data_IF_275942211710
#
_entry.id   IF_275942211710
#
_cell.length_a   1.000
_cell.length_b   1.000
_cell.length_c   1.000
_cell.angle_alpha   90.00
_cell.angle_beta   90.00
_cell.angle_gamma   90.00
#
_symmetry.space_group_name_H-M   'P 1'
#
loop_
_entity.id
_entity.type
_entity.pdbx_description
1 polymer ?
#
# COMPACT_ATOMS: atom_id res chain seq x y z
N UNK A 1 -73.57 -0.10 -2.43
CA UNK A 1 -72.20 0.46 -3.02
C UNK A 1 -70.93 0.68 -2.63
N UNK A 2 -70.15 -1.02 -3.49
CA UNK A 2 -68.98 -1.06 -2.88
C UNK A 2 -67.99 -0.33 -3.70
N UNK A 3 -66.96 0.27 -2.76
CA UNK A 3 -65.59 1.22 -2.90
C UNK A 3 -64.71 0.03 -3.46
N UNK A 4 -64.26 0.00 -4.39
CA UNK A 4 -63.20 -1.64 -5.05
C UNK A 4 -61.72 -0.11 -4.72
N UNK A 5 -61.09 -0.49 -3.80
CA UNK A 5 -59.76 0.23 -3.46
C UNK A 5 -58.77 -0.21 -4.63
N UNK A 6 -58.23 -0.12 -6.02
CA UNK A 6 -57.23 -0.31 -6.99
C UNK A 6 -55.82 -0.22 -6.16
N UNK A 7 -55.04 -1.06 -5.97
CA UNK A 7 -53.70 -1.64 -5.16
C UNK A 7 -52.66 -1.38 -6.36
N UNK A 8 -52.19 -0.15 -6.75
CA UNK A 8 -51.42 0.17 -7.34
C UNK A 8 -49.89 -0.32 -6.96
N UNK A 9 -49.39 -1.03 -7.60
CA UNK A 9 -48.13 -1.92 -7.54
C UNK A 9 -46.93 -1.08 -8.39
N UNK A 10 -46.47 -0.49 -7.85
CA UNK A 10 -44.95 -0.08 -7.97
C UNK A 10 -43.59 -0.71 -8.18
N UNK A 11 -43.76 -1.22 -9.63
CA UNK A 11 -42.59 -2.50 -9.68
C UNK A 11 -41.14 -1.37 -10.11
N UNK A 12 -40.30 -1.15 -8.82
CA UNK A 12 -39.10 -0.76 -8.85
C UNK A 12 -38.09 -1.90 -9.70
N UNK A 13 -38.42 -1.31 -10.62
CA UNK A 13 -37.50 -1.82 -11.71
C UNK A 13 -35.65 -1.00 -10.92
N UNK A 14 -34.84 -2.38 -10.62
CA UNK A 14 -33.86 -2.23 -10.31
C UNK A 14 -32.64 -2.02 -11.43
N UNK A 15 -32.36 -0.95 -11.90
CA UNK A 15 -31.76 -0.83 -13.36
C UNK A 15 -30.26 -1.64 -12.66
N UNK A 16 -29.85 -2.55 -13.14
CA UNK A 16 -28.70 -3.17 -12.95
C UNK A 16 -27.57 -2.19 -13.79
N UNK A 17 -26.67 -1.05 -12.85
CA UNK A 17 -25.52 -0.68 -14.42
C UNK A 17 -24.66 -2.00 -14.49
N UNK A 18 -24.02 -2.03 -16.03
CA UNK A 18 -23.59 -3.26 -15.86
C UNK A 18 -21.95 -2.48 -15.67
N UNK A 19 -21.33 -3.69 -14.46
CA UNK A 19 -20.23 -3.46 -13.93
C UNK A 19 -19.33 -3.53 -15.23
N UNK A 20 -19.10 -2.37 -15.74
CA UNK A 20 -17.43 -2.34 -16.79
C UNK A 20 -16.76 -3.41 -16.26
N UNK A 21 -16.18 -4.35 -16.89
CA UNK A 21 -15.31 -5.26 -16.32
C UNK A 21 -13.81 -4.42 -16.54
N UNK A 22 -12.99 -4.08 -15.65
CA UNK A 22 -11.63 -3.63 -15.85
C UNK A 22 -10.98 -4.21 -16.92
N UNK A 23 -10.44 -3.10 -18.29
CA UNK A 23 -9.26 -3.84 -18.46
C UNK A 23 -8.13 -4.38 -18.40
N UNK A 24 -7.75 -5.30 -18.16
CA UNK A 24 -6.06 -5.46 -18.29
C UNK A 24 -5.25 -5.37 -19.27
N UNK A 25 -4.46 -4.69 -19.27
CA UNK A 25 -3.81 -4.42 -19.88
C UNK A 25 -2.25 -4.71 -19.70
N UNK A 26 -2.02 -5.94 -21.01
CA UNK A 26 -0.45 -5.92 -20.75
C UNK A 26 0.80 -5.37 -20.92
N UNK A 27 2.32 -5.80 -20.29
CA UNK A 27 3.57 -5.37 -20.74
C UNK A 27 4.32 -6.48 -20.58
N UNK A 28 5.63 -5.72 -21.22
CA UNK A 28 6.80 -6.75 -20.72
C UNK A 28 7.33 -7.74 -19.64
N UNK A 29 6.94 -6.46 -18.46
CA UNK A 29 6.89 -6.33 -16.76
C UNK A 29 5.65 -7.27 -16.11
N UNK A 30 4.23 -7.55 -16.88
CA UNK A 30 3.09 -8.14 -16.87
C UNK A 30 1.83 -7.60 -16.83
N UNK A 31 0.88 -7.68 -16.17
CA UNK A 31 -0.24 -6.85 -16.42
C UNK A 31 -0.56 -5.75 -15.20
N UNK A 32 -1.58 -5.09 -15.90
CA UNK A 32 -2.23 -3.92 -14.77
C UNK A 32 -3.97 -3.72 -14.91
N UNK A 33 -4.47 -3.99 -13.99
CA UNK A 33 -5.73 -3.09 -14.04
C UNK A 33 -6.29 -2.56 -12.71
N UNK A 34 -7.26 -1.27 -13.26
CA UNK A 34 -7.65 -0.51 -12.39
C UNK A 34 -9.01 -0.60 -12.11
N UNK A 35 -9.44 -0.85 -10.73
CA UNK A 35 -10.80 -0.85 -10.52
C UNK A 35 -10.99 0.24 -9.64
N UNK A 36 -12.34 0.60 -9.67
CA UNK A 36 -13.17 1.48 -8.42
C UNK A 36 -13.73 0.53 -7.46
N UNK A 37 -12.99 0.85 -6.29
CA UNK A 37 -12.97 -0.36 -4.95
C UNK A 37 -13.65 0.37 -4.10
N UNK A 38 -15.06 -0.16 -3.40
CA UNK A 38 -15.83 0.05 -2.20
C UNK A 38 -14.62 0.74 -0.80
N UNK A 39 -13.77 -0.27 -0.94
CA UNK A 39 -13.08 -0.19 0.37
C UNK A 39 -11.41 0.76 -0.01
N UNK A 40 -11.91 1.07 -1.07
CA UNK A 40 -10.62 2.34 -1.08
C UNK A 40 -10.33 3.21 -0.44
N UNK A 41 -9.16 4.20 -0.45
CA UNK A 41 -9.06 4.88 1.22
C UNK A 41 -10.43 6.71 0.69
N UNK A 42 -10.28 6.73 -0.82
CA UNK A 42 -11.96 7.44 -0.82
C UNK A 42 -12.97 6.97 -1.69
N UNK A 43 -13.87 7.52 -1.47
CA UNK A 43 -14.05 8.85 -0.68
C UNK A 43 -14.65 8.55 1.34
N UNK A 44 -13.93 9.57 1.51
CA UNK A 44 -14.48 9.03 3.31
C UNK A 44 -14.41 10.82 3.83
N UNK A 45 -14.89 10.15 4.79
CA UNK A 45 -15.62 11.42 6.14
C UNK A 45 -15.01 12.27 6.57
N UNK A 46 -13.04 12.07 6.70
CA UNK A 46 -12.39 12.93 6.73
C UNK A 46 -11.91 13.52 5.77
N UNK A 47 -12.55 13.79 4.98
CA UNK A 47 -12.18 14.58 3.78
C UNK A 47 -13.32 14.69 2.94
N UNK A 48 -14.37 14.65 3.56
CA UNK A 48 -15.63 15.12 2.83
C UNK A 48 -15.84 16.72 2.05
N UNK A 49 -15.01 17.58 3.12
CA UNK A 49 -15.06 19.06 2.74
C UNK A 49 -13.64 19.33 2.41
N UNK A 50 -12.92 18.74 1.70
CA UNK A 50 -11.28 18.57 1.33
C UNK A 50 -10.51 18.99 2.47
N UNK A 51 -9.34 19.12 2.06
CA UNK A 51 -8.09 19.68 2.71
C UNK A 51 -7.24 21.18 2.69
N UNK A 52 -6.96 21.66 3.67
CA UNK A 52 -6.23 22.72 3.60
C UNK A 52 -4.85 22.48 4.19
N UNK A 53 -3.61 22.62 3.38
CA UNK A 53 -2.16 22.64 3.72
C UNK A 53 -2.10 24.07 3.44
N UNK A 54 -1.63 24.57 4.47
CA UNK A 54 -1.47 25.83 4.67
C UNK A 54 -1.85 26.87 3.88
N UNK A 55 -1.92 27.59 2.34
CA UNK A 55 -2.34 28.13 1.53
C UNK A 55 -3.28 27.72 0.49
N UNK A 56 -2.97 26.63 0.50
CA UNK A 56 -3.79 25.80 -0.30
C UNK A 56 -4.92 25.01 0.27
N UNK A 57 -6.01 24.86 -1.13
CA UNK A 57 -6.71 24.41 -0.85
C UNK A 57 -7.46 23.19 -1.53
N UNK A 58 -7.65 21.85 -1.25
CA UNK A 58 -7.70 20.77 -1.87
C UNK A 58 -8.89 20.24 -2.19
N UNK A 59 -10.16 20.80 -3.05
CA UNK A 59 -11.28 20.19 -3.01
C UNK A 59 -11.80 19.07 -2.41
N UNK A 60 -12.74 18.80 -2.24
CA UNK A 60 -12.75 17.52 -1.53
C UNK A 60 -13.69 16.42 -3.36
N UNK A 61 -14.35 16.59 -4.17
CA UNK A 61 -14.20 16.54 -5.94
C UNK A 61 -13.29 15.94 -6.38
N UNK A 62 -12.31 16.54 -6.00
CA UNK A 62 -11.00 16.98 -7.58
C UNK A 62 -10.12 16.03 -6.09
N UNK A 63 -10.10 15.86 -5.35
CA UNK A 63 -8.62 15.06 -4.69
C UNK A 63 -8.88 13.77 -4.12
N UNK A 64 -10.36 13.58 -3.17
CA UNK A 64 -10.74 12.85 -2.28
C UNK A 64 -11.99 11.97 -2.95
N UNK A 65 -12.47 12.12 -4.06
CA UNK A 65 -13.38 11.57 -4.99
C UNK A 65 -13.37 10.08 -5.46
N UNK A 66 -11.44 9.73 -6.06
CA UNK A 66 -11.22 8.72 -6.82
C UNK A 66 -11.12 7.57 -5.71
N UNK A 67 -12.04 6.21 -5.99
CA UNK A 67 -11.76 5.23 -5.62
C UNK A 67 -11.19 3.76 -6.11
N UNK A 68 -10.05 5.30 -7.00
CA UNK A 68 -9.39 3.29 -7.92
C UNK A 68 -8.49 2.76 -6.90
N UNK A 69 -8.02 1.34 -7.52
CA UNK A 69 -7.11 0.82 -6.95
C UNK A 69 -6.51 -0.08 -8.45
N UNK A 70 -5.24 0.45 -8.53
CA UNK A 70 -4.32 -0.19 -9.29
C UNK A 70 -3.99 -1.80 -8.74
N UNK A 71 -3.66 -2.64 -9.77
CA UNK A 71 -3.48 -4.23 -9.11
C UNK A 71 -2.92 -4.43 -10.24
N UNK A 72 -1.46 -4.99 -9.99
CA UNK A 72 -0.46 -5.42 -10.98
C UNK A 72 0.38 -6.49 -11.03
N UNK A 73 0.22 -7.72 -11.67
CA UNK A 73 0.48 -9.23 -11.48
C UNK A 73 1.42 -9.31 -12.86
N UNK A 74 3.29 -9.46 -11.75
CA UNK A 74 4.12 -9.53 -12.41
C UNK A 74 4.33 -10.61 -13.55
N UNK A 75 4.93 -10.83 -14.61
CA UNK A 75 5.25 -11.79 -15.53
C UNK A 75 5.34 -12.88 -14.76
N UNK A 76 4.93 -14.12 -15.05
CA UNK A 76 5.18 -15.85 -14.51
C UNK A 76 4.85 -15.49 -13.29
N UNK A 77 3.85 -14.88 -12.52
CA UNK A 77 3.22 -14.92 -11.16
C UNK A 77 2.60 -16.24 -11.32
N UNK A 78 3.10 -16.98 -10.08
CA UNK A 78 2.99 -18.46 -10.32
C UNK A 78 1.59 -18.75 -9.05
N UNK A 79 0.02 -18.87 -9.47
CA UNK A 79 -0.88 -18.77 -8.43
C UNK A 79 -0.73 -19.83 -7.72
N UNK A 80 -1.07 -19.83 -6.39
CA UNK A 80 -1.07 -20.68 -5.24
C UNK A 80 -2.33 -20.75 -4.38
N UNK A 81 -2.53 -21.35 -3.22
CA UNK A 81 -3.71 -21.50 -2.35
C UNK A 81 -3.77 -20.46 -1.84
N UNK A 82 -2.71 -19.64 -1.25
CA UNK A 82 -3.00 -17.98 -0.46
C UNK A 82 -2.42 -17.34 -1.90
N UNK A 83 -2.67 -15.69 -1.81
CA UNK A 83 -2.17 -14.84 -2.42
C UNK A 83 -1.07 -13.47 -1.66
N UNK A 84 -0.15 -13.90 -1.75
CA UNK A 84 0.73 -12.45 -1.33
C UNK A 84 0.52 -11.54 -1.98
N UNK A 85 0.02 -10.36 -1.29
CA UNK A 85 -0.04 -8.80 -1.94
C UNK A 85 1.07 -7.88 -1.33
N UNK A 86 1.37 -6.92 -2.23
CA UNK A 86 2.22 -5.97 -1.79
C UNK A 86 1.39 -4.47 -1.49
N UNK A 87 1.05 -4.10 -0.94
CA UNK A 87 0.68 -2.59 -0.73
C UNK A 87 1.56 -1.51 -0.94
N UNK A 88 1.18 -0.85 -1.82
CA UNK A 88 2.27 0.38 -2.14
C UNK A 88 1.07 1.53 -1.84
N UNK A 89 1.59 3.03 -1.14
CA UNK A 89 0.72 4.05 -1.01
C UNK A 89 1.79 5.50 -1.47
N UNK A 90 1.44 6.24 -2.75
CA UNK A 90 1.82 7.05 -2.69
C UNK A 90 2.28 8.51 -1.76
N UNK A 91 3.07 9.12 -1.52
CA UNK A 91 3.32 10.94 -1.49
C UNK A 91 2.49 11.38 -1.99
N UNK A 92 2.92 12.84 -1.33
CA UNK A 92 2.24 13.62 -1.70
C UNK A 92 2.22 14.53 -3.30
N UNK A 93 1.05 15.36 -3.89
CA UNK A 93 0.93 15.32 -5.10
C UNK A 93 1.33 14.42 -6.15
N UNK A 94 1.09 12.90 -5.82
CA UNK A 94 1.00 12.14 -6.88
C UNK A 94 -0.62 11.04 -7.25
N UNK A 95 -0.14 10.36 -7.96
CA UNK A 95 -0.94 9.32 -8.76
C UNK A 95 -1.10 8.35 -8.44
N UNK A 96 -1.88 7.45 -8.51
CA UNK A 96 -1.36 5.95 -9.02
C UNK A 96 -0.68 6.11 -10.63
N UNK A 97 -1.15 6.41 -11.64
CA UNK A 97 -0.40 6.91 -12.95
C UNK A 97 0.53 7.51 -13.06
N UNK A 98 0.76 8.62 -12.14
CA UNK A 98 1.96 9.50 -11.99
C UNK A 98 2.92 8.58 -11.41
N UNK A 99 3.01 7.64 -9.82
CA UNK A 99 3.87 6.91 -9.01
C UNK A 99 4.03 5.74 -10.40
N UNK A 100 3.55 5.22 -11.35
CA UNK A 100 3.83 3.59 -11.85
C UNK A 100 4.68 4.22 -12.87
N UNK A 101 5.08 5.51 -13.30
CA UNK A 101 5.66 6.27 -14.70
C UNK A 101 6.61 6.55 -14.22
N UNK A 102 6.43 7.41 -12.80
CA UNK A 102 7.35 8.08 -12.38
C UNK A 102 8.80 7.13 -11.58
N UNK A 103 8.24 6.21 -10.65
CA UNK A 103 8.97 5.49 -10.28
C UNK A 103 9.31 3.56 -10.49
N UNK A 104 8.69 3.72 -11.92
CA UNK A 104 8.70 2.25 -12.27
C UNK A 104 8.11 1.32 -11.65
N UNK A 105 7.60 1.30 -10.52
CA UNK A 105 7.03 0.54 -9.07
C UNK A 105 6.86 -0.72 -10.18
N UNK A 106 5.84 -1.16 -11.60
CA UNK A 106 5.93 -2.45 -11.85
C UNK A 106 6.50 -2.64 -12.49
N UNK A 107 7.77 -2.23 -13.06
CA UNK A 107 9.41 -2.80 -13.37
C UNK A 107 10.09 -3.30 -11.96
N UNK A 108 10.03 -2.44 -11.33
CA UNK A 108 10.46 -2.96 -9.77
C UNK A 108 10.16 -4.48 -9.01
N UNK A 109 8.65 -4.09 -9.33
CA UNK A 109 8.30 -5.63 -8.56
C UNK A 109 8.52 -6.61 -9.76
N UNK A 110 9.03 -6.47 -10.84
CA UNK A 110 8.90 -7.73 -11.61
C UNK A 110 10.41 -8.27 -11.66
N UNK A 111 11.05 -7.33 -11.23
CA UNK A 111 12.47 -7.26 -11.75
C UNK A 111 12.96 -7.97 -10.31
N UNK A 112 12.07 -7.65 -8.91
CA UNK A 112 12.53 -8.51 -7.93
C UNK A 112 12.04 -10.34 -7.87
N UNK A 113 11.97 -10.78 -9.00
CA UNK A 113 11.48 -11.63 -9.21
C UNK A 113 10.66 -12.12 -7.71
N UNK A 114 9.62 -11.43 -7.01
CA UNK A 114 8.98 -12.02 -6.06
C UNK A 114 7.26 -12.49 -6.42
N UNK A 115 7.06 -13.87 -5.73
CA UNK A 115 5.88 -13.88 -6.32
C UNK A 115 4.56 -13.38 -5.54
N UNK A 116 4.73 -12.08 -5.80
CA UNK A 116 3.19 -11.07 -5.24
C UNK A 116 2.60 -10.20 -5.82
N UNK A 117 1.52 -10.05 -5.61
CA UNK A 117 0.35 -9.25 -6.68
C UNK A 117 0.98 -7.74 -5.87
N UNK A 118 1.00 -6.76 -6.99
CA UNK A 118 1.17 -5.60 -6.63
C UNK A 118 -0.07 -4.73 -5.95
N UNK A 119 -1.18 -3.98 -5.44
CA UNK A 119 -1.65 -3.66 -4.97
C UNK A 119 -1.51 -2.42 -4.62
N UNK A 120 -2.04 -1.44 -5.41
CA UNK A 120 -1.96 0.58 -5.47
C UNK A 120 -3.31 1.04 -4.67
N UNK A 121 -3.79 1.31 -4.07
CA UNK A 121 -4.84 1.84 -3.84
C UNK A 121 -4.27 3.80 -4.38
N UNK A 122 -5.25 4.37 -4.89
CA UNK A 122 -5.33 6.03 -4.65
C UNK A 122 -5.22 6.58 -3.30
N UNK A 123 -4.23 7.18 -3.00
CA UNK A 123 -4.49 8.42 -2.12
C UNK A 123 -5.18 9.93 -2.67
N UNK A 124 -4.89 10.67 -1.70
CA UNK A 124 -5.12 12.07 -1.91
C UNK A 124 -4.79 12.68 -3.30
N UNK A 125 -5.10 12.53 -4.39
CA UNK A 125 -4.86 12.94 -6.10
C UNK A 125 -4.46 14.16 -5.86
N UNK A 126 -3.19 14.19 -6.44
CA UNK A 126 -2.40 15.48 -6.57
C UNK A 126 -2.26 16.16 -5.70
N UNK A 127 -2.55 16.14 -4.05
CA UNK A 127 -2.77 17.04 -2.82
C UNK A 127 -1.98 16.83 -1.82
N UNK A 128 -1.22 18.00 -1.39
CA UNK A 128 -0.34 17.85 0.07
C UNK A 128 -0.92 17.18 1.03
N UNK A 129 -1.09 16.31 1.24
CA UNK A 129 -1.62 15.40 2.07
C UNK A 129 -1.43 14.04 2.13
N UNK A 130 -1.20 13.44 3.41
CA UNK A 130 -0.74 12.46 4.29
C UNK A 130 -2.08 11.52 5.05
N UNK A 131 -3.27 11.77 4.20
CA UNK A 131 -4.28 11.43 4.53
C UNK A 131 -4.76 9.61 4.08
N UNK A 132 -5.25 8.86 4.36
CA UNK A 132 -5.33 8.09 3.89
C UNK A 132 -7.18 7.32 4.14
N UNK A 133 -7.50 8.01 4.59
CA UNK A 133 -9.13 8.07 4.35
C UNK A 133 -9.56 6.55 4.94
N UNK A 134 -10.19 6.11 4.47
CA UNK A 134 -10.76 4.39 5.10
C UNK A 134 -9.60 3.50 5.50
N UNK A 135 -8.50 3.64 5.10
CA UNK A 135 -7.73 2.99 5.24
C UNK A 135 -6.74 3.00 6.94
N UNK A 136 -7.26 4.41 7.33
CA UNK A 136 -6.72 4.80 9.11
C UNK A 136 -7.96 4.33 9.82
N UNK A 137 -9.18 3.75 9.42
CA UNK A 137 -10.52 3.65 10.35
C UNK A 137 -9.48 1.94 10.51
N UNK A 138 -10.56 1.38 11.48
CA UNK A 138 -10.57 0.17 12.64
C UNK A 138 -10.83 -0.62 10.83
N UNK A 139 -10.11 -2.12 11.07
CA UNK A 139 -10.03 -2.97 10.13
C UNK A 139 -10.32 -2.25 8.66
N UNK A 140 -9.48 -1.29 8.05
CA UNK A 140 -9.70 -0.19 6.96
C UNK A 140 -8.95 -1.18 5.94
N UNK A 141 -7.85 -1.70 6.33
CA UNK A 141 -6.45 -3.13 5.47
C UNK A 141 -7.28 -4.25 5.11
N UNK A 142 -7.99 -4.47 6.10
CA UNK A 142 -8.45 -5.77 6.04
C UNK A 142 -9.59 -6.10 4.92
N UNK A 143 -10.55 -4.77 5.36
CA UNK A 143 -11.84 -5.09 4.08
C UNK A 143 -11.05 -4.83 2.73
N UNK A 144 -10.29 -3.75 2.73
CA UNK A 144 -9.78 -3.96 1.14
C UNK A 144 -9.13 -5.29 0.65
N UNK A 145 -8.11 -5.60 1.90
CA UNK A 145 -7.48 -7.04 1.12
C UNK A 145 -8.90 -7.81 0.81
N UNK A 146 -9.55 -7.57 1.73
CA UNK A 146 -10.73 -9.04 1.17
C UNK A 146 -11.30 -8.59 -0.34
N UNK A 147 -11.85 -7.09 -0.48
CA UNK A 147 -12.01 -6.53 -2.03
C UNK A 147 -11.16 -7.12 -2.70
N UNK A 148 -10.42 -6.98 -2.76
CA UNK A 148 -8.95 -6.73 -3.64
C UNK A 148 -8.81 -8.67 -4.20
N UNK A 149 -9.15 -9.44 -3.04
CA UNK A 149 -8.93 -10.90 -3.15
C UNK A 149 -10.33 -11.57 -4.07
N UNK A 150 -11.47 -10.91 -3.76
CA UNK A 150 -12.53 -11.23 -4.19
C UNK A 150 -12.87 -11.01 -5.69
N UNK A 151 -12.57 -9.29 -5.90
CA UNK A 151 -12.21 -8.90 -7.04
C UNK A 151 -11.12 -9.70 -8.49
N UNK A 152 -10.16 -10.23 -7.48
CA UNK A 152 -8.87 -11.24 -8.40
C UNK A 152 -9.56 -12.75 -8.50
N UNK A 153 -10.21 -12.90 -7.80
CA UNK A 153 -10.86 -14.23 -7.52
C UNK A 153 -12.53 -14.14 -9.28
N UNK A 154 -13.07 -12.63 -8.76
CA UNK A 154 -14.14 -12.98 -9.88
C UNK A 154 -13.09 -12.83 -11.53
N UNK A 155 -11.98 -12.04 -11.27
CA UNK A 155 -11.26 -11.81 -12.64
C UNK A 155 -10.65 -13.38 -12.78
N UNK A 156 -10.63 -14.30 -12.19
CA UNK A 156 -9.93 -15.66 -12.72
C UNK A 156 -8.42 -15.24 -12.67
N UNK A 157 -8.07 -14.45 -12.09
CA UNK A 157 -6.53 -14.47 -11.54
C UNK A 157 -6.14 -15.12 -10.61
N UNK A 158 -6.83 -15.23 -9.61
CA UNK A 158 -6.24 -16.40 -8.16
C UNK A 158 -7.40 -17.04 -7.98
N UNK A 159 -7.24 -18.74 -7.46
CA UNK A 159 -8.52 -19.69 -7.32
C UNK A 159 -9.16 -19.68 -5.83
N UNK A 160 -9.11 -18.43 -5.54
CA UNK A 160 -9.43 -18.07 -4.09
C UNK A 160 -9.31 -16.90 -3.38
N UNK A 161 -10.49 -16.28 -2.58
CA UNK A 161 -9.83 -15.32 -1.92
C UNK A 161 -9.76 -15.31 -0.59
N UNK A 162 -7.98 -16.32 -0.42
CA UNK A 162 -7.16 -16.48 0.51
C UNK A 162 -6.05 -15.74 0.72
N UNK A 163 -5.83 -14.57 2.08
CA UNK A 163 -4.97 -14.06 2.09
C UNK A 163 -3.59 -14.86 2.44
N UNK A 164 -2.86 -14.54 1.71
CA UNK A 164 -0.89 -15.07 2.46
C UNK A 164 -0.49 -13.51 3.21
N UNK A 165 1.24 -13.59 2.43
CA UNK A 165 1.28 -11.95 3.40
C UNK A 165 1.03 -11.36 2.98
N UNK A 166 1.18 -10.21 3.83
CA UNK A 166 0.80 -8.87 3.02
C UNK A 166 2.07 -8.19 3.47
N UNK A 167 2.54 -7.21 2.58
CA UNK A 167 3.66 -6.41 2.56
C UNK A 167 3.75 -4.63 2.54
N UNK A 168 3.71 -3.69 3.39
CA UNK A 168 3.03 -2.22 3.35
C UNK A 168 4.31 -1.81 2.77
N UNK A 169 4.66 -0.88 1.91
CA UNK A 169 5.51 0.30 1.35
C UNK A 169 4.95 1.65 0.80
N UNK A 170 5.77 2.69 0.98
CA UNK A 170 5.41 3.60 0.73
C UNK A 170 6.23 4.87 0.57
N UNK A 171 6.04 6.01 0.12
CA UNK A 171 7.10 6.95 -0.27
C UNK A 171 6.36 8.20 0.25
N UNK A 172 7.75 9.26 1.34
CA UNK A 172 6.95 10.17 1.49
C UNK A 172 5.99 10.20 2.54
N UNK A 173 4.89 10.90 2.07
CA UNK A 173 3.98 11.22 2.78
C UNK A 173 2.93 10.01 3.53
N UNK A 174 3.18 8.71 2.20
CA UNK A 174 2.59 7.30 2.75
C UNK A 174 2.44 6.81 4.69
N UNK A 175 3.50 7.39 4.88
CA UNK A 175 4.17 6.72 6.51
C UNK A 175 2.91 7.11 6.95
N UNK A 176 1.87 8.06 7.29
CA UNK A 176 0.48 7.59 7.82
C UNK A 176 -0.31 6.81 7.64
N UNK A 177 -0.55 6.50 6.18
CA UNK A 177 -1.26 4.83 6.16
C UNK A 177 -0.60 3.78 6.39
N UNK A 178 0.51 3.87 6.29
CA UNK A 178 1.44 2.35 6.74
C UNK A 178 1.21 2.68 8.41
N UNK A 179 1.50 3.31 8.74
CA UNK A 179 1.31 3.41 10.59
C UNK A 179 -0.11 2.82 10.76
N UNK A 180 -1.27 3.03 10.49
CA UNK A 180 -2.50 3.02 10.57
C UNK A 180 -2.81 1.53 10.82
N UNK A 181 -2.66 1.25 8.53
CA UNK A 181 -2.56 -0.22 8.67
C UNK A 181 -1.91 -0.56 9.76
N UNK A 182 -0.91 -0.78 10.32
CA UNK A 182 0.01 -1.55 11.48
C UNK A 182 -0.97 -1.89 12.73
N UNK A 183 -1.44 -0.27 12.87
CA UNK A 183 -2.33 -0.33 14.73
C UNK A 183 -3.22 -0.34 14.55
N UNK A 184 -4.46 -0.40 13.30
CA UNK A 184 -5.89 -0.99 13.22
C UNK A 184 -6.30 -1.53 12.63
N UNK A 185 -5.30 -1.64 11.40
CA UNK A 185 -5.99 -2.51 9.76
C UNK A 185 -6.55 -3.44 9.56
N UNK A 186 -6.42 -4.30 10.87
CA UNK A 186 -6.95 -5.46 11.13
C UNK A 186 -6.03 -6.75 10.33
N UNK A 187 -5.06 -6.72 10.18
CA UNK A 187 -4.15 -7.46 9.38
C UNK A 187 -3.37 -7.81 9.75
N UNK A 188 -2.27 -7.63 10.97
CA UNK A 188 -1.17 -7.75 11.57
C UNK A 188 -0.57 -9.10 11.34
N UNK A 189 -1.57 -10.32 11.87
CA UNK A 189 -1.17 -11.38 11.77
C UNK A 189 -0.23 -11.54 10.09
N UNK A 190 -0.91 -11.49 9.33
CA UNK A 190 -0.34 -11.41 7.49
C UNK A 190 0.32 -9.91 7.27
N UNK A 191 0.73 -8.89 7.93
CA UNK A 191 1.76 -8.22 7.94
C UNK A 191 3.06 -9.21 8.18
N UNK A 192 4.20 -9.01 6.79
CA UNK A 192 5.26 -9.54 7.28
C UNK A 192 6.34 -8.79 7.00
N UNK A 193 6.50 -7.47 5.82
CA UNK A 193 7.28 -6.93 5.51
C UNK A 193 6.83 -4.88 5.56
N UNK A 194 7.49 -4.38 6.07
CA UNK A 194 7.54 -2.55 6.13
C UNK A 194 7.91 -2.48 5.29
N UNK A 195 8.06 -1.28 3.89
CA UNK A 195 9.43 -0.73 3.51
C UNK A 195 9.03 0.38 4.05
N UNK A 196 10.38 1.53 3.96
CA UNK A 196 9.88 2.48 4.46
C UNK A 196 11.10 3.76 3.26
N UNK A 197 10.37 4.20 2.07
CA UNK A 197 11.10 4.63 1.15
C UNK A 197 10.91 6.14 1.03
N UNK A 198 12.04 6.94 2.42
CA UNK A 198 12.14 8.48 2.65
C UNK A 198 10.80 8.56 3.03
N UNK A 199 10.27 7.62 4.63
CA UNK A 199 8.72 7.92 4.62
C UNK A 199 8.51 7.78 6.03
N UNK A 200 9.38 7.77 7.09
CA UNK A 200 9.08 7.79 8.40
C UNK A 200 8.91 9.67 9.27
N UNK A 201 8.05 10.10 8.30
CA UNK A 201 8.17 11.46 9.09
C UNK A 201 7.36 11.84 10.39
N UNK A 202 6.32 10.66 10.45
CA UNK A 202 5.68 10.75 11.97
C UNK A 202 4.89 9.44 12.10
N UNK A 203 4.62 9.26 13.47
CA UNK A 203 3.55 7.54 13.49
C UNK A 203 4.76 6.90 13.94
N UNK A 204 6.40 6.93 13.93
CA UNK A 204 7.39 5.99 14.42
C UNK A 204 6.87 5.16 15.48
N UNK A 205 6.24 5.72 16.26
CA UNK A 205 5.72 4.64 17.55
C UNK A 205 4.46 3.24 17.33
N UNK A 206 3.91 3.47 16.31
CA UNK A 206 3.27 2.66 15.35
C UNK A 206 4.25 1.60 15.01
N UNK A 207 5.32 2.05 14.30
CA UNK A 207 6.03 1.12 13.17
C UNK A 207 7.12 0.29 14.26
N UNK A 208 7.69 1.23 15.09
CA UNK A 208 8.33 0.55 16.36
C UNK A 208 7.58 -0.34 16.76
N UNK A 209 6.39 -0.11 17.58
CA UNK A 209 5.52 -0.98 18.42
C UNK A 209 5.32 -2.26 17.16
N UNK A 210 4.58 -1.92 16.36
CA UNK A 210 4.44 -2.98 15.63
C UNK A 210 5.71 -4.41 15.26
N UNK A 211 6.72 -3.70 14.92
CA UNK A 211 8.34 -4.63 14.67
C UNK A 211 8.81 -5.20 16.19
N UNK A 212 8.46 -4.47 16.99
CA UNK A 212 8.09 -5.74 18.20
C UNK A 212 7.37 -6.47 18.60
N UNK A 213 6.57 -6.06 18.41
CA UNK A 213 5.36 -7.02 18.13
C UNK A 213 5.10 -8.41 17.72
N UNK A 214 5.40 -7.84 16.61
CA UNK A 214 5.49 -8.84 15.53
C UNK A 214 6.09 -9.64 15.25
N UNK A 215 6.37 -11.17 15.61
CA UNK A 215 6.86 -12.32 15.53
C UNK A 215 7.46 -12.41 14.03
N UNK A 216 8.83 -12.59 13.45
CA UNK A 216 8.98 -12.21 12.26
C UNK A 216 9.02 -11.08 11.17
N UNK A 217 8.67 -9.83 12.39
CA UNK A 217 8.40 -8.82 11.51
C UNK A 217 9.60 -8.64 10.97
N UNK A 218 9.71 -7.61 9.46
CA UNK A 218 11.21 -7.32 8.95
C UNK A 218 10.38 -5.69 8.28
N UNK A 219 11.12 -5.06 9.08
CA UNK A 219 11.42 -2.97 8.42
C UNK A 219 12.25 -3.03 7.95
N UNK A 220 12.20 -2.56 6.43
CA UNK A 220 13.85 -1.69 6.14
C UNK A 220 13.69 -0.40 5.90
N UNK A 221 14.24 0.25 6.58
CA UNK A 221 14.05 1.64 5.88
C UNK A 221 15.39 2.26 4.91
N UNK A 222 14.82 3.18 4.15
CA UNK A 222 15.44 4.09 3.54
C UNK A 222 15.52 5.24 3.63
N UNK A 223 16.34 6.25 4.23
CA UNK A 223 16.20 7.61 4.68
C UNK A 223 17.37 8.84 4.16
N UNK A 224 17.08 9.75 3.97
CA UNK A 224 18.11 11.23 3.71
C UNK A 224 17.74 11.99 5.35
N UNK A 225 18.27 12.89 5.29
CA UNK A 225 19.24 13.40 6.45
C UNK A 225 17.98 14.15 7.24
N UNK A 226 16.99 14.64 6.52
CA UNK A 226 16.41 15.35 7.15
C UNK A 226 14.79 14.36 7.64
N UNK A 227 14.83 12.79 7.82
CA UNK A 227 14.59 11.78 8.50
C UNK A 227 14.92 11.18 9.49
N UNK A 228 16.87 11.53 9.70
CA UNK A 228 17.14 10.72 10.59
C UNK A 228 16.74 10.81 12.12
N UNK A 229 16.39 11.90 12.42
CA UNK A 229 15.33 11.73 13.58
C UNK A 229 14.69 10.96 13.96
N UNK A 230 13.59 10.85 13.05
CA UNK A 230 12.32 10.07 12.86
C UNK A 230 13.03 8.68 12.96
N UNK A 231 13.67 8.20 11.61
CA UNK A 231 14.47 6.81 11.95
C UNK A 231 15.33 6.56 13.12
N UNK A 232 15.57 7.52 14.26
CA UNK A 232 16.49 7.04 14.93
C UNK A 232 15.15 6.77 16.55
N UNK A 233 14.18 7.17 16.53
CA UNK A 233 12.87 7.18 17.28
C UNK A 233 12.56 5.44 16.89
N UNK A 234 12.31 5.13 15.91
CA UNK A 234 12.33 3.46 15.29
C UNK A 234 13.42 2.57 16.11
N UNK A 235 14.54 3.05 15.77
CA UNK A 235 15.49 2.16 16.57
C UNK A 235 15.76 2.26 17.71
N UNK A 236 15.66 3.17 18.48
CA UNK A 236 15.81 3.79 20.19
C UNK A 236 14.56 2.89 20.64
N UNK A 237 13.43 2.14 19.94
CA UNK A 237 12.74 1.65 20.68
C UNK A 237 12.99 -0.14 20.19
N UNK A 238 13.37 -0.21 19.12
CA UNK A 238 14.17 -1.37 19.20
C UNK A 238 15.25 -2.18 19.87
N UNK A 239 15.90 -0.94 20.35
CA UNK A 239 17.15 -1.03 21.46
C UNK A 239 16.29 -1.15 22.41
N UNK A 240 15.89 -0.93 22.95
CA UNK A 240 15.08 -0.70 24.03
C UNK A 240 14.32 -2.04 24.54
N UNK A 241 13.51 -2.99 23.37
CA UNK A 241 13.28 -3.94 23.28
C UNK A 241 13.86 -4.79 22.75
N UNK A 242 15.06 -4.88 23.21
CA UNK A 242 16.74 -5.68 22.78
C UNK A 242 16.20 -6.62 21.47
N UNK A 243 15.83 -5.53 20.43
CA UNK A 243 15.80 -6.45 19.10
C UNK A 243 16.78 -5.70 17.65
N UNK A 244 17.76 -6.82 17.43
CA UNK A 244 18.59 -6.39 16.85
C UNK A 244 17.89 -5.65 15.78
N UNK A 245 19.10 -4.60 15.43
CA UNK A 245 18.72 -4.08 13.77
C UNK A 245 20.32 -3.77 13.23
N UNK A 246 20.36 -3.15 11.95
CA UNK A 246 21.45 -2.90 11.42
C UNK A 246 21.33 -1.39 10.28
N UNK A 247 22.15 -0.61 10.97
CA UNK A 247 22.58 0.48 9.85
C UNK A 247 23.79 0.42 8.99
N UNK A 248 23.14 0.90 7.92
CA UNK A 248 24.51 1.27 6.87
C UNK A 248 24.49 2.45 6.17
N UNK A 249 25.20 3.02 5.74
CA UNK A 249 25.37 4.21 4.76
C UNK A 249 25.37 3.36 3.63
N UNK A 250 24.77 4.53 2.76
CA UNK A 250 24.42 4.17 1.42
C UNK A 250 25.95 5.33 0.57
N UNK A 251 26.59 4.26 -0.02
CA UNK A 251 26.18 2.84 -0.98
C UNK A 251 26.84 1.64 0.24
N UNK A 252 27.36 1.88 0.98
CA UNK A 252 28.00 1.03 1.98
C UNK A 252 27.27 -0.12 2.44
N UNK A 253 26.51 -0.82 1.63
CA UNK A 253 25.29 -1.84 1.61
C UNK A 253 25.17 -3.06 0.93
N UNK A 254 25.11 -4.12 1.33
CA UNK A 254 25.14 -5.41 0.06
C UNK A 254 23.92 -5.72 0.17
N UNK A 255 23.20 -6.57 -0.40
CA UNK A 255 21.96 -7.68 -0.56
C UNK A 255 21.72 -8.35 0.50
N UNK A 256 23.47 -8.88 0.80
CA UNK A 256 23.25 -9.84 2.07
C UNK A 256 23.23 -9.16 3.08
N UNK A 257 23.70 -8.27 3.57
CA UNK A 257 23.24 -7.10 5.07
C UNK A 257 21.79 -6.88 5.05
N UNK A 258 21.31 -6.32 3.85
CA UNK A 258 19.78 -6.18 3.38
C UNK A 258 18.80 -7.88 4.00
N UNK A 259 19.24 -8.92 3.81
CA UNK A 259 18.81 -10.47 3.74
C UNK A 259 19.02 -10.61 5.08
N UNK A 260 20.08 -10.73 5.67
CA UNK A 260 20.60 -10.99 7.09
C UNK A 260 19.67 -10.23 8.41
N UNK A 261 19.10 -8.79 8.39
CA UNK A 261 18.65 -8.12 9.29
C UNK A 261 17.32 -8.31 9.11
N UNK A 262 16.60 -8.47 9.95
CA UNK A 262 15.15 -8.12 10.32
C UNK A 262 14.97 -6.72 10.47
N UNK A 263 15.38 -5.82 11.02
CA UNK A 263 15.53 -4.16 10.78
C UNK A 263 16.51 -3.75 10.02
N UNK A 264 16.24 -3.13 9.10
CA UNK A 264 17.03 -2.13 8.12
C UNK A 264 17.34 -0.90 7.94
N UNK A 265 18.32 -0.15 8.25
CA UNK A 265 18.17 1.19 8.43
C UNK A 265 19.08 1.76 7.17
N UNK A 266 19.31 2.09 6.38
CA UNK A 266 19.67 2.97 5.02
C UNK A 266 19.38 4.10 5.23
N UNK A 267 20.84 5.03 5.97
CA UNK A 267 20.99 6.18 5.74
C UNK A 267 21.87 6.37 4.33
N UNK A 268 20.94 7.51 3.99
CA UNK A 268 21.55 8.08 2.24
C UNK A 268 21.98 9.43 2.28
N UNK A 269 22.83 9.96 1.90
CA UNK A 269 23.37 11.34 1.71
C UNK A 269 23.66 11.59 -0.10
N UNK A 270 23.29 10.74 -0.61
CA UNK A 270 23.77 10.79 -2.54
C UNK A 270 22.41 10.43 -2.87
N UNK A 271 21.15 9.85 -2.65
CA UNK A 271 19.94 9.42 -3.19
C UNK A 271 19.40 11.11 -2.59
N UNK A 272 18.50 11.37 -3.99
CA UNK A 272 17.17 12.48 -3.74
C UNK A 272 16.22 12.13 -3.18
N UNK A 273 15.00 12.46 -2.48
CA UNK A 273 14.09 11.73 -1.65
C UNK A 273 13.01 11.08 -2.84
N UNK A 274 13.37 11.62 -4.05
CA UNK A 274 12.51 10.57 -5.23
C UNK A 274 13.28 9.02 -5.07
N UNK A 275 14.97 9.42 -5.31
CA UNK A 275 15.59 8.17 -6.08
C UNK A 275 15.57 7.32 -4.48
N UNK A 276 15.16 7.41 -3.39
CA UNK A 276 14.61 6.45 -2.36
C UNK A 276 13.75 5.16 -2.65
N UNK A 277 13.22 6.01 -3.50
CA UNK A 277 12.08 4.50 -4.13
C UNK A 277 12.71 3.77 -5.24
N UNK A 278 13.60 4.11 -5.45
CA UNK A 278 14.42 3.09 -6.33
C UNK A 278 15.18 1.53 -5.48
N UNK A 279 14.58 1.80 -4.11
CA UNK A 279 15.16 0.62 -3.42
C UNK A 279 14.05 -0.15 -2.61
N UNK A 280 12.62 0.05 -4.16
CA UNK A 280 11.66 -1.21 -3.61
C UNK A 280 12.15 -2.25 -4.27
N UNK A 281 12.57 -2.31 -5.35
CA UNK A 281 12.64 -3.58 -5.72
C UNK A 281 14.01 -4.96 -4.87
N UNK A 282 14.91 -3.71 -4.28
CA UNK A 282 15.93 -4.72 -3.56
C UNK A 282 15.41 -4.98 -2.37
N UNK A 283 14.64 -4.39 -1.48
CA UNK A 283 13.76 -4.50 -0.29
C UNK A 283 12.64 -5.98 -0.58
N UNK A 284 12.58 -5.72 -1.88
CA UNK A 284 11.19 -6.74 -1.86
C UNK A 284 11.82 -8.24 -2.21
N UNK A 285 13.51 -7.90 -2.71
CA UNK A 285 14.36 -9.33 -3.24
C UNK A 285 15.17 -9.91 -2.12
N UNK A 286 14.92 -8.83 -1.33
CA UNK A 286 15.64 -9.44 0.16
C UNK A 286 14.28 -9.57 0.90
N UNK A 287 13.01 -9.76 0.88
CA UNK A 287 12.01 -9.97 1.95
C UNK A 287 11.96 -12.11 1.98
N UNK A 288 11.28 -12.15 2.09
CA UNK A 288 10.95 -13.98 2.51
C UNK A 288 9.76 -14.40 1.86
N UNK A 289 9.68 -13.84 0.91
CA UNK A 289 8.12 -14.01 -0.09
C UNK A 289 8.88 -15.22 -1.32
N UNK A 290 8.23 -15.92 -1.40
CA UNK A 290 8.44 -17.02 -2.89
C UNK A 290 8.48 -16.31 -3.92
N UNK A 291 9.97 -16.77 -4.54
CA UNK A 291 11.09 -16.35 -6.08
C UNK A 291 9.59 -16.93 -6.91
N UNK A 292 9.09 -16.24 -8.07
CA UNK A 292 8.83 -16.79 -9.48
C UNK A 292 10.17 -17.55 -10.16
N UNK A 293 9.33 -18.90 -10.66
CA UNK A 293 10.64 -20.01 -11.16
C UNK A 293 11.11 -19.47 -13.05
#
# INVERSE_FOLDING_TARGET
MGLRRLMLAILLSAMTVPLVAAEWVASDAGETAIFAMKHAPFPHESRKDGFTSKETVYPAETHYADSSVGLFIPKGYVVGEKTDLLFYFHGWGNTIAGSFEQFKLREQVAASRKNVILVFPEGPVNANDSGLGKLEDADGLKNLVGEVLETLTAEKKIPSANAGRILLSGHSGAFRGIAFCLDRGGMEEHVSDVFLLDAAYANTDYMGAWAIRRKGARLSSVFTDHLAADNTNIMAMLSAANQPFAVRMDPDWTPEDLAANRFFFLHTEKRTHNQCTELLEPFLRASTLTNIQ
#
